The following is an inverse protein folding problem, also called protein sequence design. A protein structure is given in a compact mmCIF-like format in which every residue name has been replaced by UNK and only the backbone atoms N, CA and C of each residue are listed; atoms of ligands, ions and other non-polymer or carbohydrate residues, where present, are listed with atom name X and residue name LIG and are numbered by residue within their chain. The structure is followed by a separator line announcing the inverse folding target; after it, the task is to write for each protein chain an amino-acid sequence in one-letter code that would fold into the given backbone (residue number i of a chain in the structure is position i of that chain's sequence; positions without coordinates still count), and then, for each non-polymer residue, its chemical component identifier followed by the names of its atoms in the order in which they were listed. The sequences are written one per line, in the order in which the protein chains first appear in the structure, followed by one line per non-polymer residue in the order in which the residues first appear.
data_IF_167749503804
#
_entry.id   IF_167749503804
#
_cell.length_a   1.000
_cell.length_b   1.000
_cell.length_c   1.000
_cell.angle_alpha   90.00
_cell.angle_beta   90.00
_cell.angle_gamma   90.00
#
_symmetry.space_group_name_H-M   'P 1'
#
loop_
_entity.id
_entity.type
_entity.pdbx_description
1 polymer ?
#
# COMPACT_ATOMS: atom_id res chain seq x y z
N UNK A 1 1.88 -56.12 -10.16
CA UNK A 1 1.65 -55.42 -10.79
C UNK A 1 1.64 -54.21 -10.51
N UNK A 2 2.35 -53.28 -9.61
CA UNK A 2 1.37 -51.86 -9.34
C UNK A 2 1.86 -51.17 -9.95
N UNK A 3 0.90 -50.13 -10.45
CA UNK A 3 0.79 -48.58 -10.97
C UNK A 3 0.85 -47.50 -9.89
N UNK A 4 1.74 -46.78 -10.00
CA UNK A 4 2.52 -45.38 -8.97
C UNK A 4 1.28 -44.77 -8.64
N UNK A 5 1.06 -44.44 -8.05
CA UNK A 5 0.48 -42.63 -7.17
C UNK A 5 1.97 -41.99 -7.58
N UNK A 6 1.05 -40.89 -8.62
CA UNK A 6 1.55 -39.46 -8.82
C UNK A 6 1.45 -38.17 -8.08
N UNK A 7 2.13 -38.40 -7.37
CA UNK A 7 2.06 -37.37 -5.79
C UNK A 7 2.91 -36.20 -6.58
N UNK A 8 2.66 -35.41 -7.79
CA UNK A 8 2.82 -34.06 -7.67
C UNK A 8 2.04 -33.00 -8.41
N UNK A 9 0.87 -32.57 -7.96
CA UNK A 9 0.24 -31.44 -8.71
C UNK A 9 0.77 -30.25 -7.67
N UNK A 10 0.52 -30.22 -6.79
CA UNK A 10 0.31 -29.18 -5.70
C UNK A 10 1.38 -27.92 -5.91
N UNK A 11 2.62 -28.15 -5.55
CA UNK A 11 3.55 -27.33 -6.16
C UNK A 11 3.84 -26.77 -7.39
N UNK A 12 3.30 -27.44 -8.32
CA UNK A 12 3.13 -26.83 -10.36
C UNK A 12 1.72 -25.88 -10.08
N UNK A 13 0.63 -26.68 -8.88
CA UNK A 13 -0.33 -25.65 -9.36
C UNK A 13 -0.10 -24.02 -8.80
N UNK A 14 0.40 -24.07 -7.68
CA UNK A 14 0.66 -22.70 -6.84
C UNK A 14 2.02 -21.95 -7.75
N UNK A 15 2.77 -22.77 -8.26
CA UNK A 15 3.52 -21.91 -8.87
C UNK A 15 3.07 -21.27 -10.91
N UNK A 16 1.90 -22.03 -11.16
CA UNK A 16 1.50 -21.56 -12.24
C UNK A 16 0.11 -20.34 -12.05
N UNK A 17 -0.32 -20.44 -10.54
CA UNK A 17 -1.07 -19.66 -10.26
C UNK A 17 -0.68 -17.64 -10.05
N UNK A 18 0.81 -18.00 -9.30
CA UNK A 18 1.09 -17.09 -9.01
C UNK A 18 2.27 -16.45 -10.27
N UNK A 19 2.47 -17.16 -11.58
CA UNK A 19 2.55 -16.76 -12.36
C UNK A 19 1.83 -15.85 -13.32
N UNK A 20 0.45 -16.35 -13.17
CA UNK A 20 -0.44 -15.76 -13.44
C UNK A 20 -0.73 -13.90 -13.08
N UNK A 21 -0.78 -14.36 -11.32
CA UNK A 21 -0.76 -13.11 -10.55
C UNK A 21 0.26 -12.13 -11.28
N UNK A 22 1.75 -12.41 -11.16
CA UNK A 22 2.66 -11.47 -11.43
C UNK A 22 2.75 -10.94 -13.37
N UNK A 23 1.99 -11.96 -13.93
CA UNK A 23 1.52 -11.43 -15.45
C UNK A 23 0.77 -10.20 -15.28
N UNK A 24 -0.32 -10.68 -14.85
CA UNK A 24 -1.41 -9.37 -14.32
C UNK A 24 -0.87 -8.14 -13.72
N UNK A 25 -0.30 -8.40 -12.68
CA UNK A 25 0.75 -7.13 -12.34
C UNK A 25 1.26 -6.19 -13.32
N UNK A 26 2.36 -6.95 -13.86
CA UNK A 26 3.06 -6.38 -14.98
C UNK A 26 2.69 -5.60 -16.15
N UNK A 27 1.45 -6.18 -16.62
CA UNK A 27 0.30 -5.80 -17.22
C UNK A 27 -0.34 -4.68 -16.71
N UNK A 28 -0.63 -4.63 -15.67
CA UNK A 28 -1.56 -3.25 -15.29
C UNK A 28 -0.65 -2.25 -14.91
N UNK A 29 0.76 -2.50 -14.43
CA UNK A 29 1.60 -1.17 -14.44
C UNK A 29 2.11 -0.69 -15.82
N UNK A 30 2.63 -1.42 -16.57
CA UNK A 30 3.07 -1.23 -18.01
C UNK A 30 2.11 -0.34 -18.62
N UNK A 31 0.57 -1.50 -18.95
CA UNK A 31 -0.34 -0.87 -20.41
C UNK A 31 -1.92 -0.56 -19.37
N UNK A 32 -1.72 -0.78 -18.41
CA UNK A 32 -3.08 -0.27 -17.49
C UNK A 32 -4.56 -1.62 -17.43
N UNK A 33 -4.70 -1.66 -16.60
CA UNK A 33 -5.69 -2.63 -16.09
C UNK A 33 -6.59 -3.03 -17.29
N UNK A 34 -6.68 -2.24 -18.58
CA UNK A 34 -7.76 -2.52 -19.50
C UNK A 34 -6.79 -3.74 -20.57
N UNK A 35 -5.74 -3.47 -20.58
CA UNK A 35 -5.28 -4.95 -21.35
C UNK A 35 -4.73 -5.97 -20.24
N UNK A 36 -5.12 -6.27 -19.37
CA UNK A 36 -4.92 -7.12 -18.48
C UNK A 36 -6.10 -8.48 -18.83
N UNK A 37 -6.52 -8.94 -20.30
CA UNK A 37 -7.32 -9.57 -20.52
C UNK A 37 -6.36 -11.27 -20.36
N UNK A 38 -7.81 -12.02 -19.62
CA UNK A 38 -6.92 -13.78 -19.83
C UNK A 38 -6.38 -13.95 -21.37
N UNK A 39 -6.64 -13.68 -22.03
CA UNK A 39 -5.47 -13.67 -23.48
C UNK A 39 -3.71 -12.87 -23.40
N UNK A 40 -3.76 -12.01 -22.79
CA UNK A 40 -2.54 -11.39 -22.50
C UNK A 40 -2.00 -11.51 -21.50
N UNK A 41 -2.87 -11.83 -20.32
CA UNK A 41 -1.86 -12.53 -19.40
C UNK A 41 -1.92 -13.93 -19.18
N UNK A 42 -2.53 -14.70 -20.08
CA UNK A 42 -1.77 -15.99 -20.28
C UNK A 42 -0.44 -16.01 -21.42
N UNK A 43 -1.12 -15.24 -22.41
CA UNK A 43 0.63 -15.02 -23.16
C UNK A 43 1.68 -14.66 -22.50
N UNK A 44 1.59 -13.58 -21.86
CA UNK A 44 2.35 -12.67 -21.18
C UNK A 44 3.30 -13.90 -19.45
N UNK A 45 2.42 -15.36 -19.29
CA UNK A 45 2.71 -16.02 -18.28
C UNK A 45 3.52 -17.12 -18.89
N UNK A 46 3.28 -17.37 -20.27
CA UNK A 46 3.82 -18.24 -21.09
C UNK A 46 3.14 -19.82 -20.86
N UNK A 47 1.82 -19.46 -20.23
CA UNK A 47 0.73 -20.68 -20.66
C UNK A 47 -0.12 -20.49 -20.99
N UNK A 48 -0.75 -21.52 -21.61
CA UNK A 48 -2.35 -21.94 -22.38
C UNK A 48 -3.32 -20.82 -21.29
N UNK A 49 -4.56 -20.13 -22.36
CA UNK A 49 -5.29 -19.45 -21.58
C UNK A 49 -6.56 -20.53 -21.12
N UNK A 50 -6.46 -21.12 -21.29
CA UNK A 50 -7.41 -22.51 -20.49
C UNK A 50 -7.05 -22.34 -18.62
N UNK A 51 -5.75 -21.94 -18.71
CA UNK A 51 -5.15 -22.46 -17.10
C UNK A 51 -5.81 -21.06 -16.54
N UNK A 52 -5.86 -19.75 -17.03
CA UNK A 52 -6.31 -18.40 -16.77
C UNK A 52 -7.72 -19.08 -16.14
N UNK A 53 -8.63 -19.53 -16.55
CA UNK A 53 -9.76 -19.26 -16.39
C UNK A 53 -10.31 -20.68 -15.31
N UNK A 54 -9.02 -21.60 -14.97
CA UNK A 54 -9.17 -22.92 -14.35
C UNK A 54 -8.50 -22.11 -13.01
N UNK A 55 -7.56 -21.54 -12.67
CA UNK A 55 -7.53 -20.88 -11.26
C UNK A 55 -8.76 -19.70 -10.87
N UNK A 56 -8.59 -18.82 -11.83
CA UNK A 56 -9.50 -17.57 -11.37
C UNK A 56 -10.52 -17.85 -12.59
N UNK A 57 -12.06 -18.04 -11.78
CA UNK A 57 -13.10 -18.32 -12.44
C UNK A 57 -13.51 -17.23 -12.94
N UNK A 58 -13.32 -15.90 -12.79
CA UNK A 58 -13.61 -14.31 -13.65
C UNK A 58 -12.32 -13.96 -13.67
N UNK A 59 -11.72 -12.83 -14.47
CA UNK A 59 -11.00 -11.89 -14.62
C UNK A 59 -10.64 -11.04 -12.88
N UNK A 60 -12.13 -10.95 -11.97
CA UNK A 60 -12.24 -9.73 -11.24
C UNK A 60 -11.56 -10.88 -10.14
N UNK A 61 -12.03 -12.05 -10.06
CA UNK A 61 -10.88 -12.94 -8.97
C UNK A 61 -9.55 -12.86 -9.22
N UNK A 62 -9.13 -12.74 -10.53
CA UNK A 62 -7.55 -12.59 -10.58
C UNK A 62 -7.41 -11.17 -10.24
N UNK A 63 -7.95 -9.94 -10.32
CA UNK A 63 -7.48 -8.99 -9.92
C UNK A 63 -7.55 -8.55 -8.47
N UNK A 64 -8.53 -9.48 -7.81
CA UNK A 64 -8.32 -9.62 -6.38
C UNK A 64 -7.49 -10.52 -5.81
N UNK A 65 -7.15 -11.32 -6.94
CA UNK A 65 -5.63 -11.66 -6.50
C UNK A 65 -4.56 -10.82 -6.36
N UNK A 66 -4.58 -10.14 -7.41
CA UNK A 66 -3.27 -9.10 -7.46
C UNK A 66 -3.40 -7.99 -6.28
N UNK A 67 -4.45 -7.49 -6.21
CA UNK A 67 -5.08 -6.47 -5.03
C UNK A 67 -4.36 -7.07 -3.48
N UNK A 68 -4.81 -8.11 -3.32
CA UNK A 68 -4.27 -8.86 -1.87
C UNK A 68 -2.46 -9.13 -1.76
N UNK A 69 -2.77 -9.52 -2.97
CA UNK A 69 -0.73 -10.02 -2.82
C UNK A 69 0.10 -8.24 -2.57
N UNK A 70 -0.53 -7.17 -3.36
CA UNK A 70 -0.18 -5.67 -3.24
C UNK A 70 0.03 -5.20 -1.66
N UNK A 71 -1.41 -5.44 -1.40
CA UNK A 71 -2.26 -5.28 -0.23
C UNK A 71 -1.03 -6.26 0.98
N UNK A 72 -1.08 -7.00 1.06
CA UNK A 72 -0.43 -7.60 1.70
C UNK A 72 1.15 -7.55 1.71
N UNK A 73 1.66 -6.86 0.61
CA UNK A 73 3.51 -6.73 0.55
C UNK A 73 3.51 -4.92 1.41
N UNK A 74 2.42 -4.14 1.02
CA UNK A 74 2.18 -3.49 1.30
C UNK A 74 2.45 -3.35 2.89
N UNK A 75 1.17 -3.96 3.59
CA UNK A 75 0.80 -4.18 5.17
C UNK A 75 2.34 -4.10 5.72
N UNK A 76 3.19 -5.23 5.25
CA UNK A 76 4.52 -5.45 5.57
C UNK A 76 5.42 -4.74 5.87
N UNK A 77 5.45 -3.93 4.63
CA UNK A 77 6.52 -3.01 4.67
C UNK A 77 5.81 -1.40 5.90
N UNK A 78 4.41 -1.61 6.22
CA UNK A 78 4.29 -0.45 6.98
C UNK A 78 4.01 -1.09 8.25
N UNK A 79 4.66 -2.66 8.38
CA UNK A 79 4.82 -2.74 9.99
C UNK A 79 6.03 -2.85 10.36
N UNK A 80 7.04 -3.08 9.33
CA UNK A 80 8.28 -2.49 9.84
C UNK A 80 8.95 -1.37 9.48
N UNK A 81 8.16 -0.29 8.78
CA UNK A 81 8.12 1.05 9.06
C UNK A 81 7.55 1.16 10.02
N UNK A 82 6.78 1.46 10.81
CA UNK A 82 6.54 1.49 12.48
C UNK A 82 6.93 0.87 13.56
N UNK A 83 8.03 -0.48 12.93
CA UNK A 83 8.95 -0.56 14.23
C UNK A 83 10.45 0.03 13.93
N UNK A 84 10.80 0.61 13.30
CA UNK A 84 11.83 1.56 13.17
C UNK A 84 12.34 3.15 13.99
N UNK A 85 13.38 3.35 14.19
CA UNK A 85 13.77 4.33 15.03
C UNK A 85 13.32 5.65 14.67
N UNK A 86 12.23 5.50 13.83
CA UNK A 86 11.89 6.87 13.36
C UNK A 86 10.57 6.34 12.70
N UNK A 87 9.38 6.01 13.69
CA UNK A 87 8.39 5.29 12.64
C UNK A 87 7.04 6.20 12.16
N UNK A 88 7.27 7.49 12.58
CA UNK A 88 6.41 8.43 11.33
C UNK A 88 7.48 8.99 9.91
N UNK A 89 8.63 8.64 9.82
CA UNK A 89 9.68 8.95 8.91
C UNK A 89 9.16 7.87 7.83
N UNK A 90 9.26 6.81 8.30
CA UNK A 90 9.85 5.79 7.70
C UNK A 90 8.23 5.43 7.17
N UNK A 91 6.83 5.62 8.17
CA UNK A 91 5.90 5.80 7.50
C UNK A 91 5.57 6.18 6.38
N UNK A 92 5.80 7.67 6.56
CA UNK A 92 5.24 8.86 5.63
C UNK A 92 6.13 8.20 3.77
N UNK A 93 7.62 7.49 4.17
CA UNK A 93 8.36 7.15 3.07
C UNK A 93 7.64 5.94 2.42
N UNK A 94 6.95 5.09 3.37
CA UNK A 94 5.86 4.18 2.28
C UNK A 94 4.65 4.35 1.74
N UNK A 95 4.23 6.15 2.07
CA UNK A 95 3.34 6.33 1.54
C UNK A 95 3.27 7.23 0.42
N UNK A 96 4.68 7.31 0.02
CA UNK A 96 5.01 7.98 -1.13
C UNK A 96 5.90 7.02 -1.98
N UNK A 97 6.48 6.26 -1.98
CA UNK A 97 6.60 4.93 -2.98
C UNK A 97 6.00 4.93 -4.10
N UNK A 98 6.80 5.37 -5.29
CA UNK A 98 6.19 5.15 -6.29
C UNK A 98 5.97 4.16 -6.98
N UNK A 99 6.32 2.93 -6.76
CA UNK A 99 5.49 1.41 -7.29
C UNK A 99 4.24 1.11 -7.22
N UNK A 100 3.80 1.85 -5.79
CA UNK A 100 2.55 1.45 -5.08
C UNK A 100 1.52 1.99 -5.93
N UNK A 101 2.19 3.31 -6.00
CA UNK A 101 0.64 3.94 -6.67
C UNK A 101 0.01 3.55 -7.99
N UNK A 102 1.04 3.54 -9.11
CA UNK A 102 0.74 3.03 -10.15
C UNK A 102 -0.59 1.87 -9.92
N UNK A 103 0.03 1.23 -9.46
CA UNK A 103 -1.09 0.02 -9.15
C UNK A 103 -2.33 0.28 -8.39
N UNK A 104 -1.72 0.99 -7.60
CA UNK A 104 -3.24 1.98 -6.67
C UNK A 104 -4.28 2.38 -7.41
N UNK A 105 -3.77 3.63 -8.03
CA UNK A 105 -4.62 4.19 -9.73
C UNK A 105 -5.15 3.17 -10.63
N UNK A 106 -4.95 1.94 -10.95
CA UNK A 106 -5.47 1.11 -11.95
C UNK A 106 -6.17 0.48 -11.09
N UNK A 107 -6.14 0.62 -9.83
CA UNK A 107 -7.18 -0.47 -8.85
C UNK A 107 -8.17 0.45 -8.76
N UNK A 108 -7.78 1.85 -8.10
CA UNK A 108 -9.41 2.46 -8.77
C UNK A 108 -9.75 2.89 -9.22
N UNK A 109 -9.48 2.96 -10.88
CA UNK A 109 -9.97 3.31 -11.82
C UNK A 109 -11.05 1.73 -11.91
N UNK A 110 -10.22 0.90 -11.75
CA UNK A 110 -11.34 -0.61 -11.44
C UNK A 110 -12.59 -0.60 -10.95
N UNK A 111 -12.08 -0.06 -9.35
CA UNK A 111 -12.75 -0.05 -8.54
C UNK A 111 -14.33 0.82 -8.84
N UNK A 112 -14.41 1.77 -9.85
CA UNK A 112 -15.22 2.49 -10.30
C UNK A 112 -16.27 2.12 -11.51
N UNK A 113 -15.83 0.70 -11.65
CA UNK A 113 -16.89 0.25 -12.40
C UNK A 113 -16.84 -1.35 -12.01
N UNK A 114 -16.41 -1.69 -10.76
CA UNK A 114 -16.59 -3.10 -9.89
C UNK A 114 -16.61 -3.23 -8.51
N UNK A 115 -17.66 -3.82 -8.52
CA UNK A 115 -18.46 -3.39 -6.98
C UNK A 115 -17.50 -4.15 -5.57
N UNK A 116 -17.29 -5.47 -6.51
CA UNK A 116 -16.61 -6.15 -5.57
C UNK A 116 -15.32 -5.88 -4.93
N UNK A 117 -14.84 -5.45 -6.45
CA UNK A 117 -13.29 -4.55 -6.05
C UNK A 117 -13.25 -3.59 -5.07
N UNK A 118 -14.26 -2.93 -5.53
CA UNK A 118 -14.44 -1.65 -4.43
C UNK A 118 -14.72 -1.74 -3.48
N UNK A 119 -15.41 -2.74 -2.54
CA UNK A 119 -15.47 -3.44 -1.75
C UNK A 119 -14.54 -3.99 -0.53
N UNK A 120 -13.90 -4.42 -1.51
CA UNK A 120 -12.46 -5.09 -1.01
C UNK A 120 -11.39 -4.27 -0.96
N UNK A 121 -11.02 -3.11 -1.23
CA UNK A 121 -10.32 -2.23 -1.27
C UNK A 121 -10.36 -0.95 0.06
N UNK A 122 -11.91 -0.93 0.08
CA UNK A 122 -12.20 -0.58 1.21
C UNK A 122 -12.42 -1.12 2.68
N UNK A 123 -12.13 -2.53 2.60
CA UNK A 123 -12.17 -3.18 3.49
C UNK A 123 -10.66 -3.29 3.91
N UNK A 124 -9.75 -3.27 2.99
CA UNK A 124 -8.50 -3.03 3.04
C UNK A 124 -7.78 -1.52 3.74
N UNK A 125 -8.31 -0.50 3.15
CA UNK A 125 -7.77 0.21 3.13
C UNK A 125 -8.76 0.93 4.69
N UNK A 126 -9.93 0.37 5.53
CA UNK A 126 -10.19 0.49 6.42
C UNK A 126 -9.36 -0.13 7.95
N UNK A 127 -9.25 -1.05 7.50
CA UNK A 127 -7.86 -1.99 8.42
C UNK A 127 -6.86 -1.41 8.42
N UNK A 128 -6.39 -0.80 7.41
CA UNK A 128 -4.97 -0.19 7.37
C UNK A 128 -5.26 1.24 8.14
N UNK A 129 -6.00 1.91 7.90
CA UNK A 129 -6.17 3.10 9.06
C UNK A 129 -6.64 2.69 10.34
N UNK A 130 -6.88 1.79 11.06
CA UNK A 130 -6.72 1.56 12.26
C UNK A 130 -6.19 1.15 12.80
N UNK A 131 -4.89 0.57 12.14
CA UNK A 131 -3.21 -0.18 12.32
C UNK A 131 -2.82 1.41 12.48
N UNK A 132 -3.10 2.35 11.50
CA UNK A 132 -2.26 3.72 11.49
C UNK A 132 -2.51 4.76 12.86
N UNK A 133 -3.97 4.28 12.98
CA UNK A 133 -4.41 5.29 14.63
C UNK A 133 -3.83 4.60 15.75
N UNK A 134 -3.70 3.34 15.42
CA UNK A 134 -3.13 2.56 16.80
C UNK A 134 -2.01 3.06 17.07
N UNK A 135 -1.20 2.92 15.99
CA UNK A 135 0.57 3.56 15.82
C UNK A 135 0.77 5.12 16.17
N UNK A 136 -0.26 5.65 15.63
CA UNK A 136 0.05 7.22 16.18
C UNK A 136 -0.59 7.32 17.62
N UNK A 137 -1.48 6.69 17.55
CA UNK A 137 -2.05 6.89 19.81
C UNK A 137 -0.69 6.28 20.26
N UNK A 138 0.32 5.26 20.42
CA UNK A 138 1.00 5.24 21.35
C UNK A 138 2.59 6.31 20.55
N UNK A 139 2.66 6.57 19.71
CA UNK A 139 3.04 7.88 19.31
C UNK A 139 2.61 9.17 20.18
N UNK A 140 1.88 9.68 19.84
CA UNK A 140 1.18 10.78 20.44
C UNK A 140 0.96 10.47 22.36
N UNK A 141 0.49 9.55 22.80
CA UNK A 141 1.22 9.12 24.16
C UNK A 141 2.34 9.23 24.67
N UNK A 142 3.63 8.69 24.18
CA UNK A 142 4.89 8.66 24.35
C UNK A 142 5.53 9.90 24.16
N UNK A 143 5.01 11.25 23.10
CA UNK A 143 5.63 12.49 23.25
C UNK A 143 5.06 13.14 23.90
N UNK A 144 3.87 13.21 24.50
CA UNK A 144 3.01 14.34 25.54
C UNK A 144 2.14 15.23 24.47
N UNK A 145 1.78 14.84 23.09
CA UNK A 145 0.93 15.32 22.32
C UNK A 145 -0.34 15.94 22.58
N UNK A 146 -0.52 16.68 22.72
CA UNK A 146 -1.88 17.43 22.87
C UNK A 146 -2.86 16.24 21.80
N UNK A 147 -3.66 15.70 22.07
CA UNK A 147 -4.74 15.00 21.24
C UNK A 147 -5.82 15.99 20.72
N UNK A 148 -6.71 16.95 21.54
CA UNK A 148 -7.29 17.78 21.48
C UNK A 148 -6.74 18.74 20.01
N UNK A 149 -5.60 19.22 19.74
CA UNK A 149 -4.98 20.17 19.08
C UNK A 149 -4.45 18.98 17.65
N UNK A 150 -4.39 17.80 18.21
CA UNK A 150 -3.68 16.87 17.00
C UNK A 150 -4.76 15.48 16.99
N UNK A 151 -5.76 15.14 16.96
CA UNK A 151 -6.35 13.71 17.13
C UNK A 151 -5.95 12.84 16.05
N UNK A 152 -5.44 11.86 16.38
CA UNK A 152 -4.48 10.80 15.83
C UNK A 152 -5.09 10.22 14.73
N UNK A 153 -6.23 10.27 14.20
CA UNK A 153 -7.26 9.93 13.27
C UNK A 153 -6.83 10.66 12.46
N UNK A 154 -7.67 11.81 12.88
CA UNK A 154 -6.89 13.21 11.63
C UNK A 154 -5.98 13.33 11.09
N UNK A 155 -4.75 13.33 11.97
CA UNK A 155 -2.95 12.62 11.18
C UNK A 155 -2.90 11.92 10.37
N UNK A 156 -3.34 10.81 10.40
CA UNK A 156 -3.18 9.36 9.73
C UNK A 156 -4.27 10.38 8.42
N UNK A 157 -5.59 10.63 8.46
CA UNK A 157 -6.25 11.32 7.09
C UNK A 157 -5.17 12.01 6.41
N UNK A 158 -4.51 13.10 6.46
CA UNK A 158 -4.01 14.37 6.56
C UNK A 158 -2.97 13.92 5.95
N UNK A 159 -2.03 12.90 6.68
CA UNK A 159 -0.57 12.63 6.42
C UNK A 159 -1.06 11.47 5.04
N UNK A 160 -1.86 10.67 4.87
CA UNK A 160 -1.93 10.01 3.78
C UNK A 160 -2.60 10.56 2.63
N UNK A 161 -3.49 11.57 3.07
CA UNK A 161 -3.97 12.91 2.25
C UNK A 161 -2.82 12.98 1.07
N UNK A 162 -1.86 13.97 1.74
CA UNK A 162 -0.36 14.25 1.21
C UNK A 162 0.09 13.46 0.50
N UNK A 163 0.50 12.43 1.04
CA UNK A 163 1.52 11.51 0.02
C UNK A 163 0.78 10.55 -0.97
N UNK A 164 -0.97 10.35 -1.02
CA UNK A 164 -1.43 10.27 -2.52
C UNK A 164 -1.36 11.55 -3.29
N UNK A 165 -1.75 12.42 -2.93
CA UNK A 165 -1.50 13.30 -3.76
C UNK A 165 -0.62 13.87 -4.62
N UNK A 166 0.53 13.72 -3.75
CA UNK A 166 1.88 13.71 -4.57
C UNK A 166 2.13 13.11 -5.35
N UNK A 167 1.98 11.42 -5.54
CA UNK A 167 2.05 10.75 -6.02
C UNK A 167 1.28 10.41 -7.72
N UNK A 168 0.28 11.20 -6.91
CA UNK A 168 -1.01 11.25 -8.08
C UNK A 168 -0.03 12.25 -8.86
N UNK A 169 -0.05 13.58 -8.47
CA UNK A 169 0.23 14.73 -9.45
C UNK A 169 1.58 14.56 -9.87
N UNK A 170 2.29 13.62 -9.63
CA UNK A 170 4.04 12.84 -10.10
C UNK A 170 3.78 12.00 -11.37
N UNK A 171 2.33 11.12 -10.96
CA UNK A 171 2.45 10.39 -12.45
C UNK A 171 1.55 11.09 -13.17
N UNK A 172 1.36 12.60 -12.94
CA UNK A 172 0.57 13.21 -14.08
C UNK A 172 1.81 14.37 -14.72
N UNK A 173 2.85 14.35 -14.43
CA UNK A 173 4.10 14.86 -14.75
C UNK A 173 3.91 16.66 -13.88
N UNK A 174 3.02 16.28 -12.89
CA UNK A 174 2.32 17.74 -12.36
C UNK A 174 3.61 17.65 -11.15
N UNK A 175 4.82 18.99 -10.55
CA UNK A 175 5.52 18.88 -9.43
C UNK A 175 5.67 19.72 -8.75
N UNK A 176 4.79 20.99 -9.43
CA UNK A 176 5.10 22.24 -8.40
C UNK A 176 4.45 22.08 -6.80
N UNK A 177 5.54 22.71 -5.83
CA UNK A 177 5.23 22.69 -4.71
C UNK A 177 5.40 21.31 -3.72
N UNK A 178 5.51 19.91 -4.73
CA UNK A 178 5.69 18.61 -4.05
C UNK A 178 7.24 18.83 -2.82
N UNK A 179 7.91 19.17 -3.21
CA UNK A 179 9.35 18.74 -2.59
C UNK A 179 9.19 20.09 -1.50
N UNK A 180 8.46 20.83 -1.32
CA UNK A 180 8.09 21.96 -0.47
C UNK A 180 7.19 21.21 0.56
N UNK A 181 5.78 20.46 -0.16
CA UNK A 181 5.05 19.93 0.76
C UNK A 181 5.81 18.29 1.20
N UNK A 182 6.75 17.85 1.09
CA UNK A 182 7.71 16.95 1.31
C UNK A 182 8.43 17.78 2.77
N UNK A 183 8.87 18.35 2.56
CA UNK A 183 9.69 19.16 3.24
C UNK A 183 8.85 20.17 4.69
N UNK A 184 8.03 20.05 4.42
CA UNK A 184 6.83 20.84 5.64
C UNK A 184 6.61 19.57 6.03
N UNK A 185 6.15 18.14 5.87
CA UNK A 185 6.05 17.35 6.57
C UNK A 185 7.05 16.62 7.34
N UNK A 186 8.12 16.13 6.76
CA UNK A 186 9.32 16.03 7.48
C UNK A 186 9.40 16.78 8.72
N UNK A 187 9.55 18.65 8.39
CA UNK A 187 9.28 19.10 9.66
C UNK A 187 8.33 19.33 10.40
N UNK A 188 7.38 18.61 10.24
CA UNK A 188 6.30 18.37 11.40
C UNK A 188 6.57 16.90 11.89
N UNK A 189 6.71 16.26 11.29
CA UNK A 189 7.55 14.97 12.19
C UNK A 189 8.71 14.75 13.11
N UNK A 190 9.69 15.67 12.41
CA UNK A 190 10.82 15.78 13.24
C UNK A 190 10.39 16.63 15.00
N UNK A 191 9.38 17.28 14.66
CA UNK A 191 8.59 17.26 16.55
C UNK A 191 8.37 16.16 16.86
N UNK A 192 7.79 15.66 16.47
CA UNK A 192 7.47 14.15 17.17
C UNK A 192 8.29 12.84 17.37
N UNK A 193 9.45 12.83 16.62
CA UNK A 193 10.46 12.06 16.87
C UNK A 193 11.82 12.80 17.23
N UNK A 194 12.34 13.38 17.46
CA UNK A 194 13.41 14.64 17.64
C UNK A 194 13.49 14.45 18.90
N UNK A 195 14.09 14.00 20.09
CA UNK A 195 14.01 14.51 21.49
C UNK A 195 13.94 16.56 21.26
N UNK A 196 12.51 16.50 21.99
CA UNK A 196 13.03 18.18 22.12
C UNK A 196 14.04 18.22 23.22
N UNK A 197 14.52 19.51 22.85
CA UNK A 197 15.88 20.04 24.02
C UNK A 197 14.17 20.36 24.77
N UNK A 198 14.66 19.92 26.35
CA UNK A 198 14.00 20.09 27.52
C UNK A 198 13.96 21.54 27.69
N UNK A 199 12.96 22.51 27.53
CA UNK A 199 12.80 23.72 27.98
C UNK A 199 13.57 24.23 28.93
N UNK A 200 14.79 25.46 28.83
CA UNK A 200 15.29 25.27 30.75
C UNK A 200 14.50 25.89 30.48
N UNK A 201 13.94 25.43 32.17
CA UNK A 201 12.80 26.39 33.00
C UNK A 201 14.09 27.37 33.51
N UNK A 202 13.49 28.55 33.05
CA UNK A 202 14.15 29.87 33.06
C UNK A 202 14.35 30.04 35.23
N UNK A 203 15.30 29.83 35.79
CA UNK A 203 15.35 30.11 36.92
C UNK A 203 15.37 31.61 36.75
N UNK A 204 13.96 31.79 37.50
CA UNK A 204 13.65 33.25 37.97
C UNK A 204 13.89 33.46 39.40
N UNK A 205 15.30 33.61 39.20
CA UNK A 205 15.51 34.18 40.48
C UNK A 205 14.88 35.77 41.15
N UNK A 206 14.97 36.04 42.32
CA UNK A 206 14.39 36.76 43.31
C UNK A 206 13.19 37.05 43.48
#
# INVERSE_FOLDING_TARGET
MQVTASARPKARDSTTRDMLIAATTQIMVEEGYAAATSRRVAAQAGVKPALVHYYFPTMDDLYLAVFRIGATVYLDRQQKALASDRPLHAFWETLIAPKDTRLLLEFMGLANHRKEIRAEIAAWSERWREQQITALNFIVREHDIDTDEFPPAALAVVIAAIGRTLILEQGLGTVGGHDEAIALVHRMLDRFEMPQPKARRGAQSR
#
